data_IF_292503705253
#
_entry.id   IF_292503705253
#
_cell.length_a   1.000
_cell.length_b   1.000
_cell.length_c   1.000
_cell.angle_alpha   90.00
_cell.angle_beta   90.00
_cell.angle_gamma   90.00
#
_symmetry.space_group_name_H-M   'P 1'
#
loop_
_entity.id
_entity.type
_entity.pdbx_description
1 polymer ?
#
# COMPACT_ATOMS: atom_id res chain seq x y z
N UNK A 1 2.29 4.09 -24.36
CA UNK A 1 1.55 5.45 -24.48
C UNK A 1 2.57 6.06 -23.35
N UNK A 2 3.17 7.74 -23.67
CA UNK A 2 4.19 7.73 -22.53
C UNK A 2 3.33 8.30 -21.16
N UNK A 3 3.38 8.20 -19.91
CA UNK A 3 2.77 8.88 -19.11
C UNK A 3 3.11 10.22 -18.73
N UNK A 4 1.85 11.10 -19.01
CA UNK A 4 1.77 12.23 -17.91
C UNK A 4 2.38 12.49 -16.42
N UNK A 5 3.62 13.08 -16.77
CA UNK A 5 3.80 13.82 -15.22
C UNK A 5 4.12 14.91 -14.69
N UNK A 6 3.07 15.57 -13.43
CA UNK A 6 3.15 16.33 -13.20
C UNK A 6 4.15 16.84 -11.76
N UNK A 7 4.51 18.21 -12.22
CA UNK A 7 5.39 17.99 -11.18
C UNK A 7 4.94 19.73 -10.03
N UNK A 8 5.37 19.95 -8.85
CA UNK A 8 5.84 21.13 -8.60
C UNK A 8 7.41 21.24 -8.00
N UNK A 9 7.80 22.90 -7.99
CA UNK A 9 8.44 23.04 -6.69
C UNK A 9 8.24 23.07 -5.46
N UNK A 10 6.83 23.81 -5.23
CA UNK A 10 6.38 23.73 -3.82
C UNK A 10 5.85 22.29 -3.23
N UNK A 11 6.78 22.63 -1.97
CA UNK A 11 5.85 21.10 -1.26
C UNK A 11 5.05 21.52 -0.05
N UNK A 12 4.18 21.57 -0.39
CA UNK A 12 2.92 22.62 0.35
C UNK A 12 1.67 21.46 0.26
N UNK A 13 0.68 21.24 0.82
CA UNK A 13 -0.34 20.36 0.91
C UNK A 13 -1.56 20.79 -0.40
N UNK A 14 -1.82 22.18 -0.66
CA UNK A 14 -2.38 22.86 -1.18
C UNK A 14 -2.16 22.62 -3.13
N UNK A 15 -0.71 22.55 -2.87
CA UNK A 15 0.22 21.81 -4.13
C UNK A 15 0.04 20.59 -4.66
N UNK A 16 -0.40 19.69 -3.64
CA UNK A 16 -0.51 18.12 -4.31
C UNK A 16 -1.64 18.18 -4.30
N UNK A 17 -2.42 18.64 -3.69
CA UNK A 17 -4.00 18.94 -4.73
C UNK A 17 -4.24 19.08 -5.53
N UNK A 18 -3.67 20.15 -5.54
CA UNK A 18 -3.26 21.00 -7.18
C UNK A 18 -3.17 20.06 -8.04
N UNK A 19 -1.94 19.27 -7.76
CA UNK A 19 -1.17 17.83 -8.92
C UNK A 19 -2.10 16.97 -8.85
N UNK A 20 -3.02 16.99 -7.95
CA UNK A 20 -3.72 15.44 -8.19
C UNK A 20 -4.91 15.71 -8.95
N UNK A 21 -5.63 16.90 -8.71
CA UNK A 21 -6.94 17.37 -9.36
C UNK A 21 -6.42 17.68 -11.33
N UNK A 22 -5.06 17.90 -11.30
CA UNK A 22 -4.58 17.87 -12.55
C UNK A 22 -4.45 16.71 -13.71
N UNK A 23 -4.37 15.65 -12.75
CA UNK A 23 -4.75 14.14 -13.33
C UNK A 23 -5.91 13.69 -14.13
N UNK A 24 -6.91 14.27 -13.38
CA UNK A 24 -8.70 14.38 -14.01
C UNK A 24 -9.19 12.78 -13.84
N UNK A 25 -8.09 12.13 -13.38
CA UNK A 25 -9.34 10.80 -12.31
C UNK A 25 -9.89 10.60 -11.42
N UNK A 26 -11.38 10.55 -11.55
CA UNK A 26 -12.08 10.59 -10.53
C UNK A 26 -11.90 9.28 -9.66
N UNK A 27 -12.22 8.78 -8.39
CA UNK A 27 -12.11 7.54 -7.64
C UNK A 27 -13.56 7.51 -7.30
N UNK A 28 -14.60 6.57 -8.23
CA UNK A 28 -15.73 6.44 -7.30
C UNK A 28 -15.75 5.02 -6.47
N UNK A 29 -16.89 5.64 -5.31
CA UNK A 29 -17.27 4.78 -4.40
C UNK A 29 -16.70 5.45 -3.20
N UNK A 30 -16.14 3.88 -2.22
CA UNK A 30 -15.15 4.03 -1.39
C UNK A 30 -14.21 4.49 -1.97
N UNK A 31 -12.96 5.41 -1.02
CA UNK A 31 -11.53 5.03 -1.55
C UNK A 31 -10.95 4.66 -0.27
N UNK A 32 -9.94 3.64 -0.67
CA UNK A 32 -8.96 3.24 0.04
C UNK A 32 -7.37 3.80 -0.26
N UNK A 33 -6.85 4.88 1.21
CA UNK A 33 -5.88 6.04 0.91
C UNK A 33 -4.81 4.91 1.60
N UNK A 34 -3.64 3.97 0.28
CA UNK A 34 -2.85 3.19 1.21
C UNK A 34 -1.67 4.36 1.62
N UNK A 35 -1.42 4.16 2.26
CA UNK A 35 -0.08 4.83 3.03
C UNK A 35 1.31 4.07 3.75
N UNK A 36 2.23 4.32 3.63
CA UNK A 36 3.41 3.65 4.52
C UNK A 36 2.83 4.33 5.83
N UNK A 37 2.64 3.77 7.05
CA UNK A 37 2.24 4.50 8.07
C UNK A 37 3.24 5.13 9.32
N UNK A 38 4.29 3.89 8.39
CA UNK A 38 5.89 4.62 9.43
C UNK A 38 6.14 3.62 10.29
N UNK A 39 7.14 3.26 10.87
CA UNK A 39 7.92 2.24 11.65
C UNK A 39 8.03 3.26 12.95
N UNK A 40 8.16 2.71 14.73
CA UNK A 40 8.63 3.05 15.48
C UNK A 40 10.00 4.01 15.22
N UNK A 41 9.86 5.17 15.85
CA UNK A 41 11.52 5.84 15.69
C UNK A 41 11.48 6.15 14.31
N UNK A 42 10.74 5.83 13.42
CA UNK A 42 11.00 6.92 11.72
C UNK A 42 10.78 7.98 11.48
N UNK A 43 11.24 9.11 11.26
CA UNK A 43 10.98 10.59 11.43
C UNK A 43 10.33 10.64 9.46
N UNK A 44 10.54 9.99 8.54
CA UNK A 44 10.48 9.98 7.44
C UNK A 44 9.15 9.50 6.71
N UNK A 45 8.12 9.25 7.20
CA UNK A 45 7.27 8.82 6.70
C UNK A 45 6.09 10.12 6.46
N UNK A 46 5.00 9.97 5.28
CA UNK A 46 3.83 10.71 5.11
C UNK A 46 3.41 11.02 6.82
N UNK A 47 3.46 12.60 6.28
CA UNK A 47 2.50 13.24 8.07
C UNK A 47 1.37 13.35 7.43
N UNK A 48 0.42 12.60 8.41
CA UNK A 48 -0.78 12.94 8.48
C UNK A 48 -1.51 14.30 7.78
N UNK A 49 -0.89 15.46 8.64
CA UNK A 49 -1.52 16.72 8.55
C UNK A 49 -1.17 17.09 6.98
N UNK A 50 -0.14 16.92 6.41
CA UNK A 50 0.11 17.46 5.46
C UNK A 50 -0.23 16.85 4.10
N UNK A 51 -1.11 15.42 4.27
CA UNK A 51 -2.07 14.82 3.50
C UNK A 51 -3.29 15.34 3.66
N UNK A 52 -3.97 15.83 4.41
CA UNK A 52 -5.07 15.61 5.04
C UNK A 52 -6.25 16.66 3.72
N UNK A 53 -5.36 17.61 3.18
CA UNK A 53 -6.33 18.30 1.96
C UNK A 53 -6.61 17.42 1.07
N UNK A 54 -5.76 16.50 0.48
CA UNK A 54 -5.89 15.33 -0.46
C UNK A 54 -6.64 14.17 -0.14
N UNK A 55 -6.71 13.91 0.94
CA UNK A 55 -7.46 12.78 1.72
C UNK A 55 -9.06 13.15 1.85
N UNK A 56 -9.20 14.26 2.71
CA UNK A 56 -10.17 14.46 2.54
C UNK A 56 -11.23 14.75 1.21
N UNK A 57 -10.64 15.38 0.41
CA UNK A 57 -10.96 15.99 -0.97
C UNK A 57 -11.27 14.57 -1.96
N UNK A 58 -11.16 13.50 -1.84
CA UNK A 58 -11.25 12.53 -2.16
C UNK A 58 -12.09 11.21 -1.16
N UNK A 59 -12.62 12.30 -0.15
CA UNK A 59 -13.24 11.33 1.31
C UNK A 59 -12.69 9.95 1.50
N UNK A 60 -11.43 9.85 1.39
CA UNK A 60 -10.62 8.72 1.69
C UNK A 60 -10.53 7.70 3.22
N UNK A 61 -10.40 6.87 3.49
CA UNK A 61 -10.07 6.03 4.26
C UNK A 61 -8.63 5.78 4.22
N UNK A 62 -8.06 5.73 5.62
CA UNK A 62 -6.51 6.03 5.88
C UNK A 62 -6.86 4.14 5.91
N UNK A 63 -5.57 3.41 5.24
CA UNK A 63 -5.32 1.76 5.01
C UNK A 63 -3.83 1.21 4.98
N UNK A 64 -3.74 0.63 5.98
CA UNK A 64 -2.59 -0.59 6.00
C UNK A 64 -2.65 -1.85 6.35
N UNK A 65 -1.66 -2.53 6.78
CA UNK A 65 -1.82 -3.81 6.55
C UNK A 65 -0.50 -4.28 7.48
N UNK A 66 -0.45 -5.53 8.32
CA UNK A 66 0.49 -6.19 9.19
C UNK A 66 1.73 -6.22 8.41
N UNK A 67 2.77 -5.90 9.26
CA UNK A 67 3.83 -6.30 8.81
C UNK A 67 4.26 -7.89 8.64
N UNK A 68 5.43 -8.76 8.33
CA UNK A 68 5.37 -10.29 8.32
C UNK A 68 6.59 -9.96 9.10
N UNK A 69 7.11 -9.29 9.73
CA UNK A 69 8.10 -9.24 10.45
C UNK A 69 7.86 -8.52 11.40
N UNK A 70 9.13 -8.87 12.60
CA UNK A 70 8.90 -8.45 14.10
C UNK A 70 9.02 -6.79 13.70
N UNK A 71 8.14 -5.82 14.84
CA UNK A 71 8.52 -4.28 14.66
C UNK A 71 7.13 -4.27 15.66
N UNK A 72 6.80 -2.69 15.49
CA UNK A 72 5.59 -2.04 16.07
C UNK A 72 4.24 -2.14 15.06
N UNK A 73 4.55 -2.61 14.05
CA UNK A 73 3.62 -2.85 12.85
C UNK A 73 3.24 -4.60 12.51
N UNK A 74 3.65 -5.39 13.53
CA UNK A 74 3.72 -6.98 12.92
C UNK A 74 2.21 -7.62 14.00
N UNK A 75 1.42 -6.63 14.45
CA UNK A 75 0.17 -6.93 15.12
C UNK A 75 -0.65 -5.83 15.12
N UNK A 76 -2.09 -6.37 14.75
CA UNK A 76 -2.82 -5.24 14.72
C UNK A 76 -2.86 -4.78 16.13
N UNK A 77 -3.14 -4.94 17.39
CA UNK A 77 -2.64 -4.14 18.81
C UNK A 77 -1.75 -3.39 18.29
N UNK A 78 -0.45 -3.22 18.08
CA UNK A 78 0.84 -2.87 18.53
C UNK A 78 0.70 -1.59 16.88
N UNK A 79 0.36 -2.17 16.01
CA UNK A 79 -0.01 -1.26 14.51
C UNK A 79 -0.64 -0.22 14.92
N UNK A 80 -2.16 -0.76 15.51
CA UNK A 80 -3.37 0.49 15.88
C UNK A 80 -2.64 1.88 16.73
N UNK A 81 -1.92 0.92 17.55
CA UNK A 81 -1.05 1.97 19.09
C UNK A 81 0.06 2.92 18.05
N UNK A 82 0.79 2.07 17.05
CA UNK A 82 1.70 3.21 16.43
C UNK A 82 0.76 4.02 15.40
N UNK A 83 -0.36 3.70 14.95
CA UNK A 83 -0.90 4.66 14.08
C UNK A 83 -1.57 5.71 14.61
N UNK A 84 -1.92 5.61 15.78
CA UNK A 84 -2.37 6.71 16.65
C UNK A 84 -1.19 7.61 17.29
N UNK A 85 -0.04 6.84 17.73
CA UNK A 85 1.26 7.41 18.26
C UNK A 85 1.89 8.30 17.13
N UNK A 86 1.89 8.02 15.50
CA UNK A 86 2.11 8.75 14.92
C UNK A 86 0.71 9.73 13.99
N UNK A 87 -0.29 10.03 14.56
CA UNK A 87 -1.15 10.92 14.39
C UNK A 87 -2.31 10.62 13.28
N UNK A 88 -2.06 8.97 12.77
CA UNK A 88 -3.33 9.33 11.55
C UNK A 88 -4.58 9.65 11.74
N UNK A 89 -5.00 8.41 13.20
CA UNK A 89 -6.23 8.81 13.78
C UNK A 89 -7.15 9.57 13.68
N UNK A 90 -5.92 11.23 13.75
CA UNK A 90 -6.41 11.92 14.53
C UNK A 90 -7.04 13.19 14.05
N UNK A 91 -7.06 12.49 12.56
CA UNK A 91 -7.33 13.25 10.86
C UNK A 91 -8.63 12.24 10.47
N UNK A 92 -8.14 11.27 10.35
CA UNK A 92 -8.69 10.00 9.28
C UNK A 92 -9.18 8.91 10.10
N UNK A 93 -10.09 8.41 9.83
CA UNK A 93 -10.49 6.81 9.90
C UNK A 93 -9.51 6.11 9.17
N UNK A 94 -9.21 4.79 10.16
CA UNK A 94 -7.90 4.22 9.90
C UNK A 94 -8.52 2.62 9.55
N UNK A 95 -8.02 1.83 8.98
CA UNK A 95 -8.54 0.52 8.50
C UNK A 95 -7.11 -0.38 8.23
N UNK A 96 -7.11 -1.58 9.52
CA UNK A 96 -6.34 -2.10 9.25
C UNK A 96 -6.43 -3.81 8.25
N UNK A 97 -6.45 -3.64 7.12
CA UNK A 97 -7.22 -4.23 6.03
C UNK A 97 -6.88 -6.06 6.31
N UNK A 98 -6.00 -6.52 7.37
CA UNK A 98 -5.83 -7.44 7.60
C UNK A 98 -5.84 -8.17 9.70
N UNK A 99 -6.41 -7.08 9.33
CA UNK A 99 -6.62 -7.31 11.16
C UNK A 99 -7.48 -8.55 11.65
N UNK A 100 -7.96 -8.88 10.61
CA UNK A 100 -9.18 -10.04 10.78
C UNK A 100 -8.97 -11.21 9.70
N UNK A 101 -8.86 -12.64 10.40
CA UNK A 101 -8.92 -13.67 9.67
C UNK A 101 -9.98 -14.03 8.92
N UNK A 102 -10.00 -14.51 8.09
CA UNK A 102 -9.28 -15.13 7.14
C UNK A 102 -8.56 -14.18 5.99
N UNK A 103 -7.06 -14.31 5.37
CA UNK A 103 -7.22 -13.29 4.52
C UNK A 103 -8.00 -13.53 3.19
N UNK A 104 -7.89 -12.60 1.95
CA UNK A 104 -8.21 -12.50 1.01
C UNK A 104 -7.77 -13.13 -0.23
N UNK A 105 -7.92 -13.84 -0.78
CA UNK A 105 -7.05 -14.94 -1.54
C UNK A 105 -7.52 -14.40 -2.94
N UNK A 106 -6.47 -13.59 -3.97
CA UNK A 106 -6.83 -12.98 -5.01
C UNK A 106 -5.65 -14.08 -5.96
N UNK A 107 -6.99 -14.45 -7.21
CA UNK A 107 -6.17 -15.09 -8.06
C UNK A 107 -5.34 -14.74 -9.59
N UNK A 108 -3.98 -15.00 -10.08
CA UNK A 108 -3.37 -14.26 -10.85
C UNK A 108 -3.00 -15.76 -11.73
N UNK A 109 -4.30 -15.90 -12.94
CA UNK A 109 -4.13 -16.94 -13.49
C UNK A 109 -2.81 -16.68 -14.59
N UNK A 110 -2.74 -15.78 -15.34
CA UNK A 110 -0.94 -15.75 -15.80
C UNK A 110 -0.25 -15.12 -15.14
N UNK A 111 0.35 -15.43 -13.78
CA UNK A 111 1.69 -15.00 -12.95
C UNK A 111 2.83 -16.39 -13.37
N UNK A 112 3.47 -14.96 -13.02
CA UNK A 112 5.05 -15.61 -13.74
C UNK A 112 5.68 -16.73 -12.57
N UNK A 113 5.59 -16.31 -11.10
CA UNK A 113 6.20 -16.94 -10.04
C UNK A 113 4.91 -17.00 -9.31
N UNK A 114 4.26 -16.54 -8.97
CA UNK A 114 2.83 -17.13 -8.14
C UNK A 114 1.48 -16.65 -8.84
N UNK A 115 0.60 -17.67 -8.45
CA UNK A 115 -0.37 -17.50 -9.45
C UNK A 115 -1.48 -17.03 -8.08
N UNK A 116 -1.69 -16.67 -7.29
CA UNK A 116 -2.08 -15.73 -5.78
C UNK A 116 -1.37 -15.33 -5.31
N UNK A 117 -2.30 -14.50 -4.59
CA UNK A 117 -1.44 -13.00 -3.95
C UNK A 117 -2.96 -13.00 -2.63
N UNK A 118 -2.68 -12.85 -1.10
CA UNK A 118 -3.39 -12.82 -0.11
C UNK A 118 -3.27 -11.52 0.59
N UNK A 119 -4.12 -10.26 0.39
CA UNK A 119 -4.90 -9.13 0.86
C UNK A 119 -5.40 -9.13 1.90
N UNK A 120 -5.17 -8.00 2.80
CA UNK A 120 -6.50 -7.56 3.84
C UNK A 120 -7.30 -7.98 3.08
N UNK A 121 -7.82 -8.78 4.00
CA UNK A 121 -9.37 -8.83 3.42
C UNK A 121 -10.39 -7.86 3.41
N UNK A 122 -10.23 -6.93 3.75
CA UNK A 122 -11.60 -5.36 4.11
C UNK A 122 -11.04 -4.50 2.86
N UNK A 123 -9.61 -4.85 2.28
CA UNK A 123 -9.50 -4.37 0.59
C UNK A 123 -10.94 -4.67 -0.19
N UNK A 124 -11.69 -5.56 -0.13
CA UNK A 124 -13.67 -5.76 -0.71
C UNK A 124 -14.14 -4.45 -0.44
N UNK A 125 -13.92 -4.02 0.98
CA UNK A 125 -14.89 -2.63 1.18
C UNK A 125 -14.63 -1.84 0.01
N UNK A 126 -13.73 -1.49 -0.44
CA UNK A 126 -13.11 -0.29 -0.99
C UNK A 126 -13.27 -0.39 -2.87
N UNK A 127 -14.01 0.79 -2.92
CA UNK A 127 -14.42 0.78 -4.73
C UNK A 127 -13.26 1.38 -5.90
N UNK A 128 -12.35 1.98 -4.87
CA UNK A 128 -11.33 3.01 -5.18
C UNK A 128 -9.90 2.63 -4.50
N UNK A 129 -9.00 3.03 -4.89
CA UNK A 129 -7.97 2.63 -4.41
C UNK A 129 -6.76 4.18 -4.87
N UNK A 130 -6.60 5.08 -3.77
CA UNK A 130 -5.16 6.11 -3.55
C UNK A 130 -3.75 5.77 -3.36
N UNK A 131 -2.80 5.75 -3.92
CA UNK A 131 -1.71 5.11 -3.41
C UNK A 131 -0.89 6.36 -3.16
N UNK A 132 -0.85 6.63 -1.62
CA UNK A 132 0.59 7.82 -1.33
C UNK A 132 2.06 7.42 -1.20
N UNK A 133 2.67 7.56 -2.30
CA UNK A 133 4.22 7.08 -2.30
C UNK A 133 4.65 8.01 -1.76
N UNK A 134 5.93 7.63 -0.93
CA UNK A 134 7.33 7.82 -0.65
C UNK A 134 8.59 7.19 -0.78
N UNK A 135 9.21 8.07 -1.92
CA UNK A 135 11.01 7.31 -2.07
C UNK A 135 11.43 6.92 -0.78
N UNK A 136 11.77 5.84 -0.49
CA UNK A 136 12.57 4.86 -0.04
C UNK A 136 13.69 4.22 -0.55
N UNK A 137 14.83 3.76 -0.14
CA UNK A 137 15.72 2.75 -0.72
C UNK A 137 15.38 1.43 -0.01
N UNK A 138 15.43 0.02 -0.82
CA UNK A 138 14.90 -0.63 -0.05
C UNK A 138 16.06 -1.90 -0.34
N UNK A 139 16.70 -2.71 0.37
CA UNK A 139 17.65 -3.66 0.13
C UNK A 139 17.54 -5.17 -0.62
N UNK A 140 16.54 -5.52 -0.79
CA UNK A 140 15.84 -6.22 -2.05
C UNK A 140 14.87 -5.72 -3.02
N UNK A 141 14.43 -4.51 -3.01
CA UNK A 141 13.37 -3.72 -4.15
C UNK A 141 14.07 -2.86 -4.99
N UNK A 142 15.60 -2.58 -4.65
CA UNK A 142 15.93 -0.84 -5.16
C UNK A 142 15.04 0.35 -4.59
N UNK A 143 14.28 0.90 -5.11
CA UNK A 143 13.55 1.57 -4.58
C UNK A 143 11.93 1.35 -4.36
N UNK A 144 11.70 1.70 -3.36
CA UNK A 144 10.63 1.74 -2.92
C UNK A 144 9.53 3.06 -3.44
N UNK A 145 8.21 2.39 -3.60
CA UNK A 145 7.70 3.93 -4.85
C UNK A 145 6.18 3.00 -5.06
N UNK A 146 5.77 3.43 -5.80
CA UNK A 146 4.14 3.06 -6.87
C UNK A 146 4.10 1.51 -6.56
N UNK A 147 4.60 0.51 -7.11
CA UNK A 147 4.65 -0.98 -7.51
C UNK A 147 4.51 -1.31 -6.06
N UNK A 148 5.80 -1.37 -5.27
CA UNK A 148 5.51 -1.76 -4.09
C UNK A 148 4.48 -1.59 -3.45
N UNK A 149 3.80 -0.57 -3.09
CA UNK A 149 2.45 -0.39 -2.36
C UNK A 149 1.19 -0.45 -3.28
N UNK A 150 1.55 -1.15 -4.23
CA UNK A 150 0.22 -1.63 -4.97
C UNK A 150 0.39 -3.08 -4.74
N UNK A 151 1.41 -3.73 -4.76
CA UNK A 151 1.54 -5.12 -4.44
C UNK A 151 1.57 -5.61 -3.37
N UNK A 152 2.60 -5.66 -2.22
CA UNK A 152 3.08 -6.02 -0.95
C UNK A 152 2.24 -4.91 0.07
N UNK A 153 1.81 -4.02 -0.45
CA UNK A 153 1.50 -2.79 0.26
C UNK A 153 0.17 -3.49 0.96
N UNK A 154 -0.83 -3.97 0.80
CA UNK A 154 -2.12 -4.51 0.85
C UNK A 154 -2.10 -5.60 0.88
N UNK A 155 -1.31 -6.58 0.43
CA UNK A 155 -0.71 -8.05 0.84
C UNK A 155 -0.87 -7.66 2.59
N UNK A 156 -1.38 -8.88 3.16
CA UNK A 156 -1.43 -9.81 4.51
C UNK A 156 -0.12 -10.13 5.26
N UNK A 157 -0.25 -9.64 6.59
CA UNK A 157 1.12 -10.19 6.73
C UNK A 157 1.13 -11.76 6.62
N UNK A 158 0.90 -12.43 5.92
CA UNK A 158 1.19 -14.23 5.63
C UNK A 158 1.44 -13.51 3.95
N UNK A 159 0.55 -12.77 3.33
CA UNK A 159 0.48 -12.39 1.73
C UNK A 159 2.15 -12.17 1.64
N UNK A 160 2.60 -11.13 2.63
CA UNK A 160 3.93 -10.64 2.45
C UNK A 160 5.18 -11.26 2.74
N UNK A 161 4.87 -12.51 3.58
CA UNK A 161 5.80 -13.21 3.48
C UNK A 161 6.08 -14.89 2.23
N UNK A 162 4.72 -14.68 1.64
CA UNK A 162 4.51 -15.04 0.32
C UNK A 162 4.99 -14.48 -0.86
N UNK A 163 4.48 -13.65 -0.66
CA UNK A 163 5.51 -12.96 -2.15
C UNK A 163 7.19 -12.30 -2.09
N UNK A 164 7.46 -12.29 -0.62
CA UNK A 164 8.74 -12.23 -0.46
C UNK A 164 9.66 -13.47 -0.78
N UNK A 165 8.83 -14.76 -0.57
CA UNK A 165 9.87 -15.90 -0.74
C UNK A 165 9.37 -16.62 -1.96
N UNK A 166 8.90 -15.77 -2.99
CA UNK A 166 8.56 -15.92 -4.29
C UNK A 166 7.36 -17.45 -4.46
N UNK A 167 6.41 -17.32 -3.42
CA UNK A 167 5.54 -18.51 -2.91
C UNK A 167 5.55 -19.74 -2.56
N UNK A 168 6.54 -19.32 -1.23
CA UNK A 168 7.01 -20.16 -0.13
C UNK A 168 7.54 -19.24 0.52
N UNK A 169 6.71 -18.72 1.60
CA UNK A 169 6.62 -17.78 3.45
C UNK A 169 7.95 -18.38 3.74
N UNK A 170 8.06 -19.35 3.62
CA UNK A 170 9.53 -19.89 5.00
C UNK A 170 10.63 -19.43 3.81
N UNK A 171 10.91 -18.94 2.11
CA UNK A 171 12.01 -18.51 2.22
C UNK A 171 11.64 -16.73 2.23
N UNK A 172 10.91 -16.31 2.85
CA UNK A 172 11.00 -14.48 3.39
C UNK A 172 12.30 -13.81 3.26
N UNK A 173 13.38 -14.14 3.88
CA UNK A 173 14.59 -13.58 3.64
C UNK A 173 15.72 -14.45 2.63
N UNK A 174 15.66 -15.43 1.70
CA UNK A 174 16.31 -16.53 1.11
C UNK A 174 16.08 -16.28 -0.40
N UNK A 175 14.93 -15.89 -1.02
CA UNK A 175 14.00 -16.35 -2.37
C UNK A 175 15.46 -16.01 -3.14
N UNK A 176 15.16 -15.97 -4.26
CA UNK A 176 15.96 -15.57 -5.70
C UNK A 176 15.53 -14.01 -5.85
N UNK A 177 16.33 -13.17 -6.31
CA UNK A 177 15.96 -11.72 -6.04
C UNK A 177 15.45 -11.48 -7.55
N UNK A 178 15.53 -12.04 -8.72
CA UNK A 178 14.66 -11.59 -9.42
C UNK A 178 13.25 -12.46 -9.31
N UNK A 179 13.32 -13.55 -8.75
CA UNK A 179 11.96 -14.23 -8.29
C UNK A 179 11.19 -13.55 -7.40
N UNK A 180 12.36 -12.76 -6.49
CA UNK A 180 10.98 -11.63 -5.98
C UNK A 180 10.46 -10.92 -6.87
N UNK A 181 11.31 -10.33 -7.72
CA UNK A 181 10.74 -8.98 -7.90
C UNK A 181 10.00 -9.49 -8.85
N UNK A 182 9.91 -10.67 -9.51
CA UNK A 182 8.97 -11.14 -10.27
C UNK A 182 7.52 -11.20 -9.82
N UNK A 183 7.62 -11.66 -8.53
CA UNK A 183 6.17 -12.47 -7.40
C UNK A 183 5.71 -10.60 -6.96
N UNK A 184 6.52 -9.59 -6.79
CA UNK A 184 6.06 -8.69 -6.54
C UNK A 184 5.23 -8.37 -7.87
N UNK A 185 5.77 -8.04 -8.73
CA UNK A 185 4.89 -7.68 -10.44
C UNK A 185 3.43 -8.36 -10.23
N UNK A 186 3.65 -9.86 -10.05
CA UNK A 186 2.19 -10.85 -10.15
C UNK A 186 1.47 -10.38 -9.00
N UNK A 187 1.90 -9.81 -7.86
CA UNK A 187 0.87 -9.62 -6.80
C UNK A 187 0.17 -8.23 -7.14
N UNK A 188 0.71 -7.24 -7.86
CA UNK A 188 0.54 -5.86 -8.25
C UNK A 188 -0.92 -5.75 -9.12
N UNK A 189 -0.01 -7.07 -9.97
CA UNK A 189 -1.23 -7.35 -11.26
C UNK A 189 -2.54 -7.64 -10.58
N UNK A 190 -2.72 -8.10 -9.69
CA UNK A 190 -4.01 -8.78 -8.71
C UNK A 190 -4.71 -7.85 -8.57
N UNK A 191 -4.06 -7.06 -7.55
CA UNK A 191 -4.44 -5.71 -7.25
C UNK A 191 -5.14 -4.72 -8.20
N UNK A 192 -4.28 -4.46 -9.61
CA UNK A 192 -4.54 -3.63 -10.63
C UNK A 192 -6.28 -4.02 -10.56
N UNK A 193 -6.30 -5.36 -11.38
CA UNK A 193 -7.69 -6.00 -11.56
C UNK A 193 -8.86 -5.79 -10.75
N UNK A 194 -7.88 -6.06 -9.17
CA UNK A 194 -9.27 -5.73 -7.96
C UNK A 194 -9.52 -4.65 -8.40
N UNK A 195 -9.41 -3.48 -8.78
CA UNK A 195 -9.77 -1.92 -8.91
C UNK A 195 -10.09 -2.09 -9.95
N UNK A 196 -9.97 -2.96 -11.19
CA UNK A 196 -10.53 -2.66 -12.40
C UNK A 196 -10.45 -0.89 -13.32
N UNK A 197 -8.93 -0.33 -12.84
CA UNK A 197 -8.60 0.60 -13.41
C UNK A 197 -8.69 1.88 -12.12
N UNK A 198 -9.69 1.95 -10.94
CA UNK A 198 -9.68 2.64 -10.14
C UNK A 198 -8.66 2.76 -8.85
N UNK A 199 -8.09 2.76 -9.68
CA UNK A 199 -6.30 2.35 -8.61
C UNK A 199 -5.37 3.72 -9.30
N UNK A 200 -4.98 4.56 -8.17
CA UNK A 200 -4.50 5.66 -8.82
C UNK A 200 -2.83 6.49 -7.74
#
# INVERSE_FOLDING_TARGET
>A
MKSTVYFSRDITPDAVLRLYKLVGKELPGKVAVKVHSGEKGNQNFLRPDFWKETIDYVGGTVVECNTAYPGARNTTAKHLALLEEHGWNRYFTVDLLDAQDPDLELPIPNGKVIHKNFVGKDIANYDSLLVLSHFKGHPMGGYGGALKQLSIGVASSFGKAYIHGAGDPKQIWTADHDSFLESMADAASSVVELFKGNAV
#
